data_IF_862337180499
#
_entry.id   IF_862337180499
#
_cell.length_a   1.000
_cell.length_b   1.000
_cell.length_c   1.000
_cell.angle_alpha   90.00
_cell.angle_beta   90.00
_cell.angle_gamma   90.00
#
_symmetry.space_group_name_H-M   'P 1'
#
loop_
_entity.id
_entity.type
_entity.pdbx_description
1 polymer ?
#
# COMPACT_ATOMS: atom_id res chain seq x y z
N UNK A 1 -8.49 -2.26 -13.01
CA UNK A 1 -8.62 -1.63 -11.22
C UNK A 1 -7.84 -0.26 -10.89
N UNK A 2 -6.39 -0.37 -11.67
CA UNK A 2 -5.63 0.62 -11.59
C UNK A 2 -5.71 1.74 -12.67
N UNK A 3 -5.98 1.25 -13.71
CA UNK A 3 -6.06 2.65 -14.60
C UNK A 3 -5.41 2.50 -15.21
N UNK A 4 -5.14 3.94 -16.25
CA UNK A 4 -3.77 4.13 -16.63
C UNK A 4 -3.58 5.97 -16.02
N UNK A 5 -2.37 6.32 -15.97
CA UNK A 5 -2.04 8.02 -15.19
C UNK A 5 -2.63 8.97 -15.94
N UNK A 6 -3.21 8.87 -17.22
CA UNK A 6 -4.12 9.92 -17.71
C UNK A 6 -5.65 9.80 -17.15
N UNK A 7 -6.13 8.21 -16.61
CA UNK A 7 -7.48 8.61 -16.33
C UNK A 7 -7.42 7.09 -15.12
N UNK A 8 -6.97 7.83 -13.73
CA UNK A 8 -6.52 6.20 -12.69
C UNK A 8 -8.20 5.93 -12.60
N UNK A 9 -7.73 4.59 -12.19
CA UNK A 9 -8.97 3.36 -12.40
C UNK A 9 -9.37 3.69 -10.39
N UNK A 10 -10.15 2.62 -9.71
CA UNK A 10 -10.53 2.23 -8.43
C UNK A 10 -9.83 2.67 -7.39
N UNK A 11 -8.71 1.96 -7.62
CA UNK A 11 -7.33 2.25 -6.25
C UNK A 11 -6.77 3.03 -6.10
N UNK A 12 -6.62 4.15 -6.97
CA UNK A 12 -5.85 5.43 -6.89
C UNK A 12 -7.08 6.40 -5.81
N UNK A 13 -7.87 6.19 -7.17
CA UNK A 13 -9.35 7.08 -6.56
C UNK A 13 -9.51 6.77 -4.80
N UNK A 14 -9.60 5.51 -4.89
CA UNK A 14 -10.31 5.48 -3.28
C UNK A 14 -8.98 5.51 -2.26
N UNK A 15 -7.82 5.55 -2.61
CA UNK A 15 -6.66 6.11 -1.81
C UNK A 15 -6.56 7.63 -1.80
N UNK A 16 -7.20 7.82 -2.72
CA UNK A 16 -7.14 10.00 -2.76
C UNK A 16 -8.36 10.14 -1.69
N UNK A 17 -9.08 9.59 -1.75
CA UNK A 17 -10.70 10.14 -1.18
C UNK A 17 -10.70 10.03 0.26
N UNK A 18 -9.99 8.34 0.47
CA UNK A 18 -9.64 7.68 1.86
C UNK A 18 -8.76 9.32 2.86
N UNK A 19 -7.39 9.74 1.93
CA UNK A 19 -6.49 10.46 2.53
C UNK A 19 -7.42 11.64 2.62
N UNK A 20 -7.68 12.16 1.21
CA UNK A 20 -8.62 12.98 2.09
C UNK A 20 -9.98 13.28 2.67
N UNK A 21 -10.60 12.57 3.19
CA UNK A 21 -11.50 12.30 4.55
C UNK A 21 -10.86 12.10 5.96
N UNK A 22 -9.69 11.73 5.98
CA UNK A 22 -8.44 11.19 6.93
C UNK A 22 -8.08 12.65 7.62
N UNK A 23 -7.60 13.75 6.02
CA UNK A 23 -7.22 15.27 6.46
C UNK A 23 -8.07 16.22 7.07
N UNK A 24 -9.76 15.85 6.34
CA UNK A 24 -11.17 17.02 7.09
C UNK A 24 -11.27 16.59 7.94
N UNK A 25 -11.00 15.26 8.63
CA UNK A 25 -11.46 15.07 10.17
C UNK A 25 -9.95 15.13 10.95
N UNK A 26 -9.13 15.79 10.92
CA UNK A 26 -7.68 16.29 11.62
C UNK A 26 -8.38 17.39 12.90
N UNK A 27 -9.12 17.62 12.42
CA UNK A 27 -9.69 18.86 13.12
C UNK A 27 -10.11 18.54 14.30
N UNK A 28 -10.35 16.82 15.34
CA UNK A 28 -11.14 16.47 16.35
C UNK A 28 -10.15 15.17 16.54
N UNK A 29 -9.09 16.22 16.98
CA UNK A 29 -7.82 15.14 17.88
C UNK A 29 -7.40 13.61 17.51
N UNK A 30 -8.18 12.78 16.47
CA UNK A 30 -8.36 11.59 16.34
C UNK A 30 -7.34 11.55 15.97
N UNK A 31 -6.47 10.05 15.91
CA UNK A 31 -5.59 9.30 15.70
C UNK A 31 -5.72 8.13 14.62
N UNK A 32 -5.47 8.15 13.48
CA UNK A 32 -6.32 6.84 12.03
C UNK A 32 -4.69 6.11 12.14
N UNK A 33 -4.90 4.67 11.96
CA UNK A 33 -3.73 3.98 11.51
C UNK A 33 -4.81 3.46 10.16
N UNK A 34 -3.88 3.37 9.40
CA UNK A 34 -3.74 2.61 7.97
C UNK A 34 -3.13 1.74 7.54
N UNK A 35 -3.76 0.20 7.42
CA UNK A 35 -2.50 -0.87 7.07
C UNK A 35 -3.13 -1.04 5.92
N UNK A 36 -1.88 -1.63 5.13
CA UNK A 36 -1.97 -1.30 3.69
C UNK A 36 -1.12 -2.77 3.35
N UNK A 37 -2.06 -3.91 2.85
CA UNK A 37 -1.13 -5.07 2.22
C UNK A 37 -1.41 -5.34 0.59
N UNK A 38 -0.52 -5.84 -0.10
CA UNK A 38 -0.63 -5.98 -1.65
C UNK A 38 0.22 -7.47 -1.89
N UNK A 39 -1.15 -8.28 -1.72
CA UNK A 39 -0.53 -9.72 -2.28
C UNK A 39 -1.03 -10.19 -3.54
N UNK A 40 -0.26 -10.82 -4.38
CA UNK A 40 -0.23 -11.61 -5.82
C UNK A 40 -0.48 -12.80 -4.97
N UNK A 41 -2.25 -13.97 -5.67
CA UNK A 41 -2.14 -15.55 -5.69
C UNK A 41 -1.86 -15.97 -7.20
N UNK A 42 -0.57 -16.77 -6.81
CA UNK A 42 -0.20 -17.50 -8.28
C UNK A 42 0.24 -18.98 -7.85
N UNK A 43 -0.39 -19.49 -8.66
CA UNK A 43 -0.27 -21.19 -8.54
C UNK A 43 -0.05 -21.60 -7.03
N UNK A 44 -1.38 -21.40 -6.05
CA UNK A 44 -1.98 -21.76 -4.71
C UNK A 44 -0.40 -20.73 -3.81
N UNK A 45 0.37 -19.73 -4.38
CA UNK A 45 1.08 -19.25 -3.69
C UNK A 45 1.04 -18.11 -3.40
N UNK A 46 0.71 -17.23 -2.23
CA UNK A 46 0.69 -15.96 -2.07
C UNK A 46 2.41 -15.39 -2.03
N UNK A 47 2.18 -14.19 -2.56
CA UNK A 47 3.52 -13.50 -2.65
C UNK A 47 3.11 -11.89 -2.16
N UNK A 48 4.00 -11.28 -1.37
CA UNK A 48 3.39 -9.96 -1.30
C UNK A 48 4.46 -9.45 -1.90
N UNK A 49 3.94 -8.31 -2.29
CA UNK A 49 4.32 -7.38 -3.60
C UNK A 49 4.91 -6.22 -3.28
N UNK A 50 4.41 -5.85 -1.40
CA UNK A 50 5.14 -4.73 -0.82
C UNK A 50 6.47 -5.38 -0.14
N UNK A 51 6.78 -6.59 -0.66
CA UNK A 51 8.40 -7.05 0.31
C UNK A 51 9.25 -6.82 -0.74
N UNK A 52 9.96 -5.62 0.07
CA UNK A 52 11.40 -5.04 -0.23
C UNK A 52 12.45 -5.97 -1.34
N UNK A 53 12.44 -6.43 -2.67
CA UNK A 53 12.70 -7.20 -3.55
C UNK A 53 14.80 -7.15 -3.21
N UNK A 54 15.13 -6.49 -2.29
CA UNK A 54 16.77 -6.39 -2.11
C UNK A 54 16.70 -7.63 -1.00
N UNK A 55 17.42 -8.26 -1.76
CA UNK A 55 18.25 -9.59 -0.97
C UNK A 55 18.76 -9.45 0.53
N UNK A 56 18.97 -9.55 1.43
CA UNK A 56 19.44 -9.36 3.00
C UNK A 56 20.87 -9.19 2.81
N UNK A 57 21.59 -7.51 2.96
CA UNK A 57 22.96 -7.94 3.42
C UNK A 57 23.28 -8.90 3.85
N UNK A 58 23.99 -9.63 3.02
CA UNK A 58 24.63 -11.14 3.81
C UNK A 58 25.79 -10.33 4.53
N UNK A 59 25.44 -10.00 5.79
CA UNK A 59 26.67 -10.01 7.04
C UNK A 59 27.36 -11.41 6.89
N UNK A 60 28.55 -11.27 6.57
CA UNK A 60 29.88 -12.31 6.45
C UNK A 60 29.82 -12.14 8.01
N UNK A 61 29.34 -12.57 8.69
CA UNK A 61 30.00 -13.75 10.26
C UNK A 61 31.58 -13.59 9.42
N UNK A 62 32.50 -13.03 10.30
CA UNK A 62 34.06 -12.79 10.16
C UNK A 62 33.78 -13.25 11.72
#
# INVERSE_FOLDING_TARGET
MYGTPDAPGIVPRITEDLFSLIAGKKASNSLISVHLNYFEIYKEKINDLLQDKKPAPQVCCV
#
